data_IF_717983429067
#
_entry.id   IF_717983429067
#
_cell.length_a   1.000
_cell.length_b   1.000
_cell.length_c   1.000
_cell.angle_alpha   90.00
_cell.angle_beta   90.00
_cell.angle_gamma   90.00
#
_symmetry.space_group_name_H-M   'P 1'
#
loop_
_entity.id
_entity.type
_entity.pdbx_description
1 polymer ?
#
# COMPACT_ATOMS: atom_id res chain seq x y z
N UNK A 1 17.18 16.48 17.82
CA UNK A 1 17.65 15.73 16.58
C UNK A 1 18.43 16.30 15.90
N UNK A 2 19.34 16.21 15.49
CA UNK A 2 20.02 17.39 14.36
C UNK A 2 19.04 17.62 13.03
N UNK A 3 19.10 18.61 12.30
CA UNK A 3 18.36 18.87 11.20
C UNK A 3 18.74 18.23 10.19
N UNK A 4 19.71 17.74 9.98
CA UNK A 4 19.84 16.55 8.85
C UNK A 4 19.67 15.21 8.61
N UNK A 5 18.80 14.82 9.90
CA UNK A 5 18.03 13.19 10.08
C UNK A 5 17.16 13.29 9.32
N UNK A 6 16.38 14.19 8.91
CA UNK A 6 14.72 13.74 8.20
C UNK A 6 15.19 14.34 6.69
N UNK A 7 16.18 15.39 6.27
CA UNK A 7 16.70 15.65 4.94
C UNK A 7 17.20 14.22 4.54
N UNK A 8 18.13 13.56 5.11
CA UNK A 8 18.83 12.06 4.46
C UNK A 8 17.70 10.94 4.81
N UNK A 9 16.69 11.43 5.43
CA UNK A 9 15.71 10.15 4.91
C UNK A 9 14.61 10.39 4.17
N UNK A 10 14.36 11.69 3.63
CA UNK A 10 14.15 12.12 2.47
C UNK A 10 14.47 11.68 1.55
N UNK A 11 15.96 12.40 1.51
CA UNK A 11 16.43 11.81 0.11
C UNK A 11 16.88 10.64 -0.10
N UNK A 12 16.86 9.39 0.77
CA UNK A 12 16.55 8.05 0.70
C UNK A 12 14.94 7.54 0.56
N UNK A 13 14.54 7.93 0.73
CA UNK A 13 13.11 7.77 0.48
C UNK A 13 12.29 7.80 -0.64
N UNK A 14 12.71 9.33 -1.35
CA UNK A 14 12.13 9.79 -2.44
C UNK A 14 12.84 8.46 -3.79
N UNK A 15 14.16 8.27 -3.14
CA UNK A 15 15.06 7.16 -4.65
C UNK A 15 14.32 6.15 -4.72
N UNK A 16 13.56 5.71 -2.97
CA UNK A 16 12.92 3.84 -2.78
C UNK A 16 11.69 3.85 -3.20
N UNK A 17 11.01 5.00 -3.48
CA UNK A 17 9.58 5.25 -3.22
C UNK A 17 8.71 6.30 -3.11
N UNK A 18 7.81 6.04 -3.82
CA UNK A 18 6.71 7.12 -4.19
C UNK A 18 6.09 8.01 -2.82
N UNK A 19 5.88 7.17 -1.75
CA UNK A 19 5.56 7.63 -0.37
C UNK A 19 6.23 8.33 0.56
N UNK A 20 7.22 8.71 0.15
CA UNK A 20 7.83 9.58 0.54
C UNK A 20 6.92 11.71 0.61
N UNK A 21 5.86 11.35 -0.15
CA UNK A 21 4.82 12.67 -0.23
C UNK A 21 4.73 12.63 0.94
N UNK A 22 4.30 11.51 1.69
CA UNK A 22 3.88 11.70 3.58
C UNK A 22 4.54 11.75 4.33
N UNK A 23 6.22 12.05 4.24
CA UNK A 23 7.00 12.91 4.58
C UNK A 23 6.46 14.43 4.71
N UNK A 24 6.27 14.87 3.50
CA UNK A 24 6.05 16.21 3.19
C UNK A 24 4.89 16.81 3.70
N UNK A 25 4.02 15.22 3.95
CA UNK A 25 2.51 16.19 4.49
C UNK A 25 2.96 15.58 6.35
N UNK A 26 3.70 14.97 6.73
CA UNK A 26 4.26 15.41 8.11
C UNK A 26 4.68 16.46 8.75
N UNK A 27 5.88 17.02 7.44
CA UNK A 27 6.56 18.02 7.71
C UNK A 27 5.27 19.74 7.85
N UNK A 28 4.85 19.14 6.91
CA UNK A 28 3.60 20.16 6.74
C UNK A 28 2.60 20.56 8.11
N UNK A 29 2.07 19.35 8.53
CA UNK A 29 1.33 19.07 9.71
C UNK A 29 2.05 19.65 11.00
N UNK A 30 3.32 19.46 10.88
CA UNK A 30 3.92 19.99 12.40
C UNK A 30 4.65 21.22 11.75
N UNK A 31 4.50 21.82 10.44
CA UNK A 31 4.54 23.59 10.32
C UNK A 31 3.32 23.88 10.36
N UNK A 32 2.12 23.70 10.38
CA UNK A 32 0.82 24.05 10.09
C UNK A 32 0.59 24.48 11.67
N UNK A 33 0.81 23.34 12.25
CA UNK A 33 1.03 23.34 13.88
C UNK A 33 1.88 24.79 14.50
N UNK A 34 2.79 24.85 14.18
CA UNK A 34 4.17 25.80 14.70
C UNK A 34 3.48 27.50 13.35
N UNK A 35 2.89 27.21 12.77
CA UNK A 35 2.21 28.39 12.21
C UNK A 35 0.94 28.93 12.88
N UNK A 36 0.58 28.35 13.53
CA UNK A 36 -0.83 28.14 14.72
C UNK A 36 -0.38 28.68 16.15
N UNK A 37 0.53 28.12 16.50
CA UNK A 37 1.28 28.97 17.99
C UNK A 37 1.90 30.50 17.88
N UNK A 38 2.40 30.49 16.83
CA UNK A 38 3.25 31.91 16.31
C UNK A 38 2.84 32.46 15.76
N UNK A 39 1.62 32.76 14.60
CA UNK A 39 0.82 33.81 14.22
C UNK A 39 0.03 33.72 14.96
N UNK A 40 -1.37 32.79 15.16
CA UNK A 40 -2.61 32.81 15.30
C UNK A 40 -2.66 32.63 16.96
N UNK A 41 -2.14 31.70 17.42
CA UNK A 41 -2.21 31.93 18.78
C UNK A 41 -1.42 32.68 20.13
N UNK A 42 -0.48 33.59 19.30
CA UNK A 42 0.13 34.72 20.06
C UNK A 42 1.46 34.19 20.89
N UNK A 43 1.43 32.64 20.99
CA UNK A 43 2.65 32.31 21.77
C UNK A 43 3.91 32.51 20.57
N UNK A 44 4.78 33.60 20.83
CA UNK A 44 6.21 33.76 20.80
C UNK A 44 7.09 32.27 21.15
N UNK A 45 6.84 31.21 20.65
CA UNK A 45 7.96 30.71 20.87
C UNK A 45 8.81 29.89 19.81
N UNK A 46 9.98 31.35 19.51
CA UNK A 46 10.47 30.89 18.67
C UNK A 46 11.20 29.49 18.27
N UNK A 47 10.68 28.30 17.65
CA UNK A 47 11.59 27.41 17.43
C UNK A 47 11.71 27.79 15.85
N UNK A 48 12.47 27.77 15.19
CA UNK A 48 12.73 28.06 13.82
C UNK A 48 13.12 26.50 13.32
N UNK A 49 13.57 25.89 14.24
CA UNK A 49 13.74 24.34 13.66
C UNK A 49 12.95 23.21 12.98
N UNK A 50 11.52 23.96 13.25
CA UNK A 50 10.75 23.16 11.83
C UNK A 50 10.76 23.89 11.02
N UNK A 51 10.98 25.17 10.51
CA UNK A 51 10.43 25.32 9.07
C UNK A 51 12.31 25.03 8.52
N UNK A 52 12.92 25.23 9.45
CA UNK A 52 14.69 24.57 9.05
C UNK A 52 14.67 23.60 8.08
N UNK A 53 13.75 22.34 8.86
CA UNK A 53 14.13 21.02 8.78
C UNK A 53 12.89 21.34 7.41
N UNK A 54 11.81 21.95 7.05
CA UNK A 54 11.47 21.62 5.77
C UNK A 54 12.56 22.14 4.70
N UNK A 55 12.68 23.65 4.79
CA UNK A 55 13.65 23.96 3.62
C UNK A 55 14.89 23.17 3.66
N UNK A 56 15.67 22.31 4.41
CA UNK A 56 16.73 21.77 4.56
C UNK A 56 16.40 20.16 3.77
N UNK A 57 14.79 19.51 3.53
CA UNK A 57 14.95 18.37 3.72
C UNK A 57 13.86 18.48 2.33
N UNK A 58 12.66 19.43 1.90
CA UNK A 58 12.59 19.34 0.88
C UNK A 58 13.10 19.17 -0.76
N UNK A 59 13.78 20.35 -0.32
CA UNK A 59 14.99 19.96 -2.14
C UNK A 59 15.44 18.48 -1.89
N UNK A 60 15.77 18.05 -1.13
CA UNK A 60 15.93 16.62 -1.03
C UNK A 60 15.59 15.56 -1.84
N UNK A 61 14.09 16.12 -1.84
CA UNK A 61 12.92 14.97 -2.83
C UNK A 61 13.04 15.28 -4.23
N UNK A 62 14.15 16.12 -4.49
CA UNK A 62 14.48 16.40 -6.27
C UNK A 62 16.00 15.52 -6.58
N UNK A 63 16.39 15.31 -5.52
CA UNK A 63 18.26 14.78 -5.84
C UNK A 63 17.69 13.35 -6.16
N UNK A 64 17.21 12.95 -7.41
CA UNK A 64 16.91 11.26 -8.27
C UNK A 64 17.04 11.68 -9.76
N UNK A 65 17.11 10.50 -10.32
CA UNK A 65 17.37 10.30 -11.97
C UNK A 65 16.57 11.27 -12.32
N UNK A 66 15.12 11.00 -12.08
CA UNK A 66 13.96 11.97 -12.69
C UNK A 66 13.66 13.26 -12.20
N UNK A 67 14.57 13.90 -11.11
CA UNK A 67 14.62 15.36 -10.87
C UNK A 67 13.03 15.12 -10.09
N UNK A 68 12.00 15.97 -10.90
CA UNK A 68 10.58 16.11 -10.16
C UNK A 68 9.88 15.23 -11.05
N UNK A 69 10.13 14.62 -11.87
CA UNK A 69 9.44 13.07 -12.15
C UNK A 69 8.61 12.63 -11.29
N UNK A 70 9.28 12.39 -10.23
CA UNK A 70 8.55 11.42 -8.90
C UNK A 70 7.46 12.26 -8.15
N UNK A 71 7.59 13.83 -8.37
CA UNK A 71 6.42 14.27 -7.83
C UNK A 71 5.25 14.35 -8.89
N UNK A 72 5.35 14.30 -10.14
CA UNK A 72 4.77 14.30 -11.19
C UNK A 72 3.77 13.08 -11.12
N UNK A 73 4.51 12.05 -10.54
CA UNK A 73 3.92 10.52 -11.06
C UNK A 73 3.33 10.39 -9.78
N UNK A 74 3.42 10.92 -8.11
CA UNK A 74 2.44 10.65 -7.38
C UNK A 74 0.95 12.10 -7.26
N UNK A 75 1.33 12.79 -8.42
CA UNK A 75 0.63 13.61 -8.30
C UNK A 75 -0.53 13.39 -9.21
N UNK A 76 -0.15 13.20 -10.13
CA UNK A 76 -1.09 12.60 -11.88
C UNK A 76 -1.78 11.30 -11.75
N UNK A 77 -1.23 10.53 -10.62
CA UNK A 77 -2.66 9.50 -10.74
C UNK A 77 -3.69 10.51 -9.49
N UNK A 78 -4.62 10.75 -10.40
CA UNK A 78 -5.73 10.92 -10.27
C UNK A 78 -6.85 10.86 -11.44
N UNK A 79 -6.93 9.56 -11.86
CA UNK A 79 -7.78 8.51 -12.70
C UNK A 79 -8.76 8.08 -11.62
N UNK A 80 -9.83 8.79 -12.01
CA UNK A 80 -11.20 8.19 -11.15
C UNK A 80 -11.74 6.77 -11.29
N UNK A 81 -11.38 6.65 -12.71
CA UNK A 81 -11.40 5.34 -12.98
C UNK A 81 -11.22 4.16 -12.64
N UNK A 82 -9.49 4.03 -12.58
CA UNK A 82 -8.59 3.07 -11.64
C UNK A 82 -8.55 3.20 -10.66
N UNK A 83 -8.57 4.30 -9.85
CA UNK A 83 -9.03 4.84 -8.80
C UNK A 83 -10.07 3.67 -7.89
N UNK A 84 -11.22 3.55 -8.55
CA UNK A 84 -12.65 3.18 -8.47
C UNK A 84 -12.60 1.71 -8.13
N UNK A 85 -11.38 1.31 -9.04
CA UNK A 85 -11.26 -0.36 -9.36
C UNK A 85 -9.78 -1.06 -8.35
N UNK A 86 -9.49 -0.22 -8.15
CA UNK A 86 -8.64 -0.51 -6.59
C UNK A 86 -8.66 -0.08 -5.53
N UNK A 87 -9.13 -1.54 -5.03
CA UNK A 87 -10.04 -1.94 -3.35
C UNK A 87 -9.29 -1.03 -2.53
N UNK A 88 -7.77 -0.64 -2.51
CA UNK A 88 -7.01 0.16 -1.37
C UNK A 88 -6.99 1.19 -1.52
N UNK A 89 -7.64 1.87 -2.44
CA UNK A 89 -7.83 3.26 -2.85
C UNK A 89 -8.98 3.59 -2.57
N UNK A 90 -10.20 2.77 -2.32
CA UNK A 90 -11.89 2.74 -2.43
C UNK A 90 -11.71 4.05 -0.80
N UNK A 91 -12.74 4.72 -0.33
CA UNK A 91 -12.83 5.12 1.18
C UNK A 91 -13.11 4.10 2.03
N UNK A 92 -12.76 4.25 3.61
CA UNK A 92 -12.92 3.10 4.38
C UNK A 92 -13.99 2.65 4.71
N UNK A 93 -14.06 1.30 4.52
CA UNK A 93 -15.48 0.55 4.65
C UNK A 93 -15.78 -0.07 6.45
N UNK A 94 -16.29 0.81 7.13
CA UNK A 94 -16.75 0.23 8.51
C UNK A 94 -17.44 -1.18 8.49
N UNK A 95 -18.28 -1.66 7.48
CA UNK A 95 -18.88 -3.16 7.55
C UNK A 95 -17.36 -3.72 8.03
N UNK A 96 -16.27 -4.30 6.78
CA UNK A 96 -15.50 -5.07 7.19
C UNK A 96 -14.86 -4.67 8.91
N UNK A 97 -14.49 -6.21 9.03
CA UNK A 97 -14.03 -6.47 10.10
C UNK A 97 -12.80 -5.92 10.22
N UNK A 98 -11.82 -5.74 8.86
CA UNK A 98 -10.36 -5.22 9.04
C UNK A 98 -10.49 -3.49 9.18
N UNK A 99 -12.01 -2.81 9.04
CA UNK A 99 -11.81 -1.15 9.74
C UNK A 99 -12.20 -1.50 10.80
N UNK A 100 -12.16 -1.94 11.52
CA UNK A 100 -12.57 -1.87 13.17
C UNK A 100 -11.62 -1.12 13.94
N UNK A 101 -10.43 -1.77 14.06
CA UNK A 101 -9.45 -1.11 14.60
C UNK A 101 -8.47 0.28 14.18
N UNK A 102 -8.81 0.68 13.19
CA UNK A 102 -9.19 1.89 12.86
C UNK A 102 -10.06 2.29 12.78
N UNK A 103 -11.47 2.16 13.08
CA UNK A 103 -12.65 3.16 13.98
C UNK A 103 -12.30 3.15 15.30
N UNK A 104 -11.68 1.94 16.29
CA UNK A 104 -11.39 2.45 17.43
C UNK A 104 -10.04 3.17 17.74
N UNK A 105 -9.24 3.03 16.87
CA UNK A 105 -8.56 3.96 16.96
C UNK A 105 -8.64 5.78 16.96
N UNK A 106 -9.73 5.80 15.95
CA UNK A 106 -10.30 7.40 15.66
C UNK A 106 -11.15 7.59 17.19
N UNK A 107 -12.31 6.82 17.55
CA UNK A 107 -12.78 6.78 18.49
C UNK A 107 -11.81 7.33 19.77
N UNK A 108 -10.73 6.48 20.23
CA UNK A 108 -9.34 6.85 21.42
C UNK A 108 -9.25 7.94 21.17
N UNK A 109 -8.38 8.50 19.69
CA UNK A 109 -8.13 9.93 19.38
C UNK A 109 -9.28 10.78 19.66
N UNK A 110 -10.25 10.81 19.12
CA UNK A 110 -11.53 12.00 19.41
C UNK A 110 -11.55 12.24 21.30
N UNK A 111 -11.51 10.43 21.96
CA UNK A 111 -11.71 10.69 23.44
C UNK A 111 -10.53 11.68 24.41
N UNK A 112 -9.43 11.19 23.48
CA UNK A 112 -8.31 11.57 23.87
C UNK A 112 -8.15 13.37 23.98
N UNK A 113 -8.37 13.57 22.87
CA UNK A 113 -8.34 15.19 22.53
C UNK A 113 -9.65 16.14 22.89
N UNK A 114 -10.57 15.63 23.53
CA UNK A 114 -12.00 16.05 23.98
C UNK A 114 -11.63 16.08 25.48
N UNK A 115 -10.65 15.16 26.37
CA UNK A 115 -10.39 15.56 27.61
C UNK A 115 -9.46 16.31 27.53
N UNK A 116 -8.31 15.94 26.48
CA UNK A 116 -7.00 16.88 27.01
C UNK A 116 -6.49 17.78 25.85
N UNK A 117 -7.43 18.01 25.33
CA UNK A 117 -7.34 18.83 24.04
C UNK A 117 -6.70 20.01 24.19
N UNK A 118 -6.45 20.92 25.42
CA UNK A 118 -5.58 22.07 26.22
C UNK A 118 -4.17 21.73 26.14
N UNK A 119 -4.00 20.56 26.28
CA UNK A 119 -2.22 20.02 26.46
C UNK A 119 -1.64 19.60 25.32
N UNK A 120 -2.23 19.32 24.20
CA UNK A 120 -1.67 18.61 22.48
C UNK A 120 -1.36 20.06 21.98
N UNK A 121 -0.23 19.53 21.67
CA UNK A 121 0.26 20.47 20.42
C UNK A 121 -0.28 20.61 19.42
N UNK A 122 -0.54 21.90 18.48
CA UNK A 122 -1.75 22.15 17.77
C UNK A 122 -1.03 20.91 16.65
N UNK A 123 0.11 20.91 16.31
CA UNK A 123 1.21 19.95 15.07
C UNK A 123 -0.15 18.63 15.07
N UNK A 124 -0.28 17.95 16.53
CA UNK A 124 -0.81 16.60 16.63
C UNK A 124 -2.54 16.51 16.00
N UNK A 125 -3.06 17.53 15.32
CA UNK A 125 -4.28 17.84 15.16
C UNK A 125 -4.49 18.06 14.12
N UNK A 126 -3.67 18.41 13.46
CA UNK A 126 -3.27 18.60 11.71
C UNK A 126 -2.55 17.00 11.05
N UNK A 127 -1.97 16.68 12.35
CA UNK A 127 -1.52 15.26 11.60
C UNK A 127 -2.05 14.09 12.29
N UNK A 128 -3.05 13.57 13.00
CA UNK A 128 -3.91 13.02 13.18
C UNK A 128 -5.39 13.18 12.50
N UNK A 129 -5.52 14.46 12.02
CA UNK A 129 -6.38 14.89 11.14
C UNK A 129 -6.48 14.57 10.25
N UNK A 130 -5.16 15.14 9.82
CA UNK A 130 -5.01 14.90 8.23
C UNK A 130 -4.85 13.63 7.56
N UNK A 131 -3.79 12.54 8.55
CA UNK A 131 -4.31 10.88 8.35
C UNK A 131 -5.22 10.63 8.37
N UNK A 132 -6.38 10.93 9.10
CA UNK A 132 -7.64 10.45 9.75
C UNK A 132 -8.17 10.92 8.59
N UNK A 133 -8.21 11.72 8.05
CA UNK A 133 -8.99 12.25 6.56
C UNK A 133 -8.55 11.11 5.32
N UNK A 134 -7.31 11.21 5.45
CA UNK A 134 -6.68 10.47 4.63
C UNK A 134 -6.69 9.05 4.33
N UNK A 135 -7.10 8.34 5.36
CA UNK A 135 -7.43 7.05 5.83
C UNK A 135 -9.32 5.86 5.58
N UNK A 136 -10.01 7.45 5.52
CA UNK A 136 -11.07 7.86 5.45
C UNK A 136 -11.31 7.68 3.80
N UNK A 137 -10.73 8.90 3.41
CA UNK A 137 -10.73 8.71 1.63
C UNK A 137 -10.12 7.53 1.23
N UNK A 138 -9.22 6.95 1.51
CA UNK A 138 -8.74 5.78 1.16
C UNK A 138 -8.03 5.17 2.11
N UNK A 139 -8.66 3.33 1.87
CA UNK A 139 -8.66 2.63 3.01
C UNK A 139 -6.72 2.10 3.21
N UNK A 140 -6.09 2.74 2.37
CA UNK A 140 -4.83 2.26 1.96
C UNK A 140 -3.65 3.40 3.00
N UNK A 141 -4.67 4.27 3.51
CA UNK A 141 -3.72 5.49 4.23
C UNK A 141 -4.34 4.87 5.51
N UNK A 142 -4.95 4.30 6.23
CA UNK A 142 -5.48 3.40 7.70
C UNK A 142 -3.84 3.51 8.12
N UNK A 143 -3.18 2.35 7.68
CA UNK A 143 -1.76 2.13 8.16
C UNK A 143 -1.11 3.47 8.79
N UNK A 144 -0.84 4.09 8.16
CA UNK A 144 -0.12 5.21 8.39
C UNK A 144 -0.78 6.37 9.51
N UNK A 145 -2.12 6.58 9.55
CA UNK A 145 -2.81 7.25 10.88
C UNK A 145 -2.21 6.24 11.67
N UNK A 146 -2.39 4.83 11.95
CA UNK A 146 -2.35 4.02 12.84
C UNK A 146 -0.91 4.25 13.66
N UNK A 147 0.07 4.15 12.47
CA UNK A 147 1.56 4.34 12.63
C UNK A 147 1.59 6.19 13.79
N UNK A 148 0.50 7.17 13.45
CA UNK A 148 1.09 8.29 13.80
C UNK A 148 0.19 8.38 14.78
N UNK A 149 -0.44 8.03 14.71
CA UNK A 149 -1.80 8.07 16.53
C UNK A 149 -0.86 7.22 17.68
N UNK A 150 -0.26 6.10 16.92
CA UNK A 150 0.42 5.06 18.20
C UNK A 150 1.11 6.12 19.58
N UNK A 151 2.24 6.95 18.98
CA UNK A 151 2.92 7.32 20.45
C UNK A 151 2.12 8.43 21.05
N UNK A 152 0.82 9.11 19.91
CA UNK A 152 0.48 10.29 20.90
C UNK A 152 -0.47 9.58 21.90
N UNK A 153 -1.26 8.52 21.35
CA UNK A 153 -2.21 7.86 21.90
C UNK A 153 -1.57 7.10 23.29
N UNK A 154 -0.24 6.54 23.02
CA UNK A 154 0.63 5.89 24.43
C UNK A 154 0.68 6.71 25.39
N UNK A 155 1.07 8.05 24.73
CA UNK A 155 1.74 9.25 25.84
C UNK A 155 0.06 9.75 26.53
N UNK A 156 -0.57 10.24 25.55
CA UNK A 156 -1.86 10.56 26.17
C UNK A 156 -2.76 9.62 27.54
N UNK A 157 -2.34 8.59 27.29
CA UNK A 157 -2.94 7.22 27.94
C UNK A 157 -1.96 7.35 29.28
N UNK A 158 -0.80 7.02 28.77
CA UNK A 158 -0.14 6.84 30.05
C UNK A 158 -0.23 8.26 31.26
N UNK A 159 -1.02 9.37 30.82
CA UNK A 159 -1.69 9.88 32.03
C UNK A 159 -3.13 9.15 32.80
N UNK A 160 -3.40 8.46 32.09
CA UNK A 160 -4.55 8.06 32.46
C UNK A 160 -4.27 6.43 33.09
N UNK A 161 -3.21 5.95 33.15
CA UNK A 161 -3.22 4.39 33.50
C UNK A 161 -2.01 4.87 34.59
N UNK A 162 -1.63 5.97 34.93
CA UNK A 162 0.02 6.55 35.65
C UNK A 162 -1.41 6.54 37.52
N UNK A 163 -2.64 6.51 37.06
CA UNK A 163 -3.63 6.27 38.03
C UNK A 163 -3.78 5.02 38.33
N UNK A 164 -4.06 4.07 37.98
CA UNK A 164 -4.01 2.78 38.24
C UNK A 164 -2.90 1.41 38.84
N UNK A 165 -2.79 1.44 40.24
CA UNK A 165 -1.17 1.10 40.82
C UNK A 165 -0.48 -0.47 39.88
N UNK A 166 -1.59 -1.50 39.25
CA UNK A 166 -0.94 -2.51 38.29
C UNK A 166 -0.07 -1.85 37.29
N UNK A 167 -0.96 -1.37 36.45
CA UNK A 167 -0.33 -0.79 35.56
C UNK A 167 1.32 -0.14 35.43
N UNK A 168 1.04 1.09 36.47
CA UNK A 168 2.16 1.37 36.91
C UNK A 168 3.50 0.32 37.59
N UNK A 169 2.89 -0.50 38.13
CA UNK A 169 3.77 -1.36 38.62
C UNK A 169 4.65 -2.05 37.45
N UNK A 170 3.52 -2.64 36.41
CA UNK A 170 3.91 -3.07 35.28
C UNK A 170 4.83 -2.57 34.34
N UNK A 171 5.04 -1.31 34.12
CA UNK A 171 5.27 -0.48 33.12
C UNK A 171 6.56 -0.22 33.56
N UNK A 172 7.07 0.12 35.43
CA UNK A 172 8.14 0.28 36.01
C UNK A 172 8.89 -1.27 36.07
N UNK A 173 8.31 -2.59 35.81
CA UNK A 173 8.86 -3.44 35.91
C UNK A 173 9.37 -3.77 34.44
N UNK A 174 8.39 -3.51 33.37
CA UNK A 174 8.71 -3.84 32.10
C UNK A 174 10.50 -2.29 31.82
N UNK A 175 10.25 -1.41 31.83
CA UNK A 175 11.68 -0.15 32.33
C UNK A 175 12.42 -0.99 32.61
N UNK A 176 12.16 -1.17 33.88
CA UNK A 176 13.31 -1.68 34.77
C UNK A 176 14.55 -2.86 33.99
N UNK A 177 13.68 -3.65 33.57
CA UNK A 177 14.04 -5.57 32.72
C UNK A 177 14.41 -4.96 31.27
N UNK A 178 14.17 -3.75 30.86
CA UNK A 178 14.89 -3.16 29.96
C UNK A 178 16.07 -2.47 29.45
N UNK A 179 16.01 -1.49 30.65
CA UNK A 179 17.27 -1.08 31.34
C UNK A 179 18.79 -2.23 31.91
N UNK A 180 18.11 -3.11 32.58
CA UNK A 180 19.03 -4.49 32.73
C UNK A 180 19.65 -4.68 31.59
N UNK A 181 18.77 -4.93 30.48
CA UNK A 181 19.25 -5.75 28.79
C UNK A 181 19.38 -4.90 28.15
N UNK A 182 19.74 -3.40 28.69
CA UNK A 182 20.19 -2.48 27.17
C UNK A 182 19.42 -1.89 26.54
N UNK A 183 18.25 -2.52 26.64
CA UNK A 183 16.97 -2.27 25.24
C UNK A 183 17.50 -3.48 24.24
N UNK A 184 18.07 -4.15 24.66
CA UNK A 184 18.01 -5.65 24.00
C UNK A 184 16.81 -6.53 24.35
N UNK A 185 16.46 -6.77 25.54
CA UNK A 185 15.36 -7.53 25.16
C UNK A 185 14.00 -7.16 24.43
N UNK A 186 13.85 -5.80 23.68
CA UNK A 186 12.68 -5.72 23.26
C UNK A 186 13.40 -6.45 21.71
N UNK A 187 14.21 -5.92 21.21
CA UNK A 187 14.50 -6.54 19.92
C UNK A 187 14.89 -7.99 19.64
N UNK A 188 14.97 -8.94 21.01
CA UNK A 188 15.22 -10.10 21.20
C UNK A 188 13.91 -10.80 20.87
N UNK A 189 13.00 -10.45 21.91
CA UNK A 189 11.46 -10.66 21.78
C UNK A 189 10.49 -10.76 20.77
N UNK A 190 11.36 -9.51 19.84
CA UNK A 190 10.50 -9.10 18.38
C UNK A 190 10.95 -10.52 17.42
N UNK A 191 12.42 -10.93 17.23
CA UNK A 191 13.16 -10.96 16.49
C UNK A 191 12.48 -12.65 17.57
N UNK A 192 12.09 -13.34 18.44
CA UNK A 192 11.81 -14.19 18.76
C UNK A 192 10.22 -14.26 18.37
N UNK A 193 9.53 -13.25 18.27
CA UNK A 193 8.23 -13.65 18.11
C UNK A 193 8.25 -13.88 16.69
N UNK A 194 8.81 -13.08 15.37
CA UNK A 194 9.16 -13.54 14.29
C UNK A 194 9.57 -14.74 13.90
N UNK A 195 10.28 -15.24 14.76
CA UNK A 195 10.92 -16.72 14.28
C UNK A 195 9.80 -17.72 14.46
N UNK A 196 9.17 -17.20 15.96
CA UNK A 196 8.23 -18.19 16.13
C UNK A 196 7.09 -18.50 14.95
N UNK A 197 6.51 -16.88 14.74
CA UNK A 197 5.47 -16.70 13.69
C UNK A 197 6.22 -17.32 12.47
N UNK A 198 6.95 -17.45 11.86
CA UNK A 198 7.72 -18.12 10.49
C UNK A 198 7.84 -19.34 10.56
N UNK A 199 8.17 -19.73 12.26
CA UNK A 199 7.97 -21.31 11.99
C UNK A 199 6.54 -22.22 12.24
N UNK A 200 5.99 -21.44 13.03
CA UNK A 200 4.25 -21.59 12.78
C UNK A 200 3.43 -21.81 11.51
N UNK A 201 4.31 -20.51 10.48
CA UNK A 201 3.58 -20.21 9.17
C UNK A 201 4.33 -21.32 8.22
N UNK A 202 5.70 -22.25 8.58
CA UNK A 202 6.17 -22.69 7.42
C UNK A 202 6.70 -24.44 7.77
N UNK A 203 7.12 -24.29 9.21
CA UNK A 203 6.97 -25.83 9.75
C UNK A 203 5.64 -26.16 10.17
N UNK A 204 4.45 -25.49 10.79
CA UNK A 204 3.55 -26.30 11.26
C UNK A 204 2.49 -26.26 10.35
N UNK A 205 2.02 -25.39 9.73
CA UNK A 205 1.24 -25.32 8.84
C UNK A 205 1.62 -25.72 7.05
N UNK A 206 3.49 -26.16 6.86
CA UNK A 206 3.34 -26.29 5.78
C UNK A 206 3.42 -25.42 4.39
N UNK A 207 3.26 -23.91 5.06
CA UNK A 207 3.34 -22.91 3.71
C UNK A 207 4.17 -23.39 3.16
N UNK A 208 4.53 -23.19 1.66
CA UNK A 208 5.78 -22.97 1.17
C UNK A 208 6.12 -21.51 1.21
N UNK A 209 7.73 -21.88 1.42
CA UNK A 209 9.18 -20.51 1.68
C UNK A 209 8.91 -20.05 0.39
N UNK A 210 8.48 -19.76 -0.69
CA UNK A 210 8.52 -19.18 -1.80
C UNK A 210 7.72 -19.66 -2.79
N UNK A 211 6.78 -19.89 -2.50
CA UNK A 211 5.53 -20.84 -4.29
C UNK A 211 4.29 -19.90 -3.95
N UNK A 212 3.88 -19.57 -5.46
CA UNK A 212 2.69 -19.11 -5.37
C UNK A 212 1.58 -19.66 -5.55
N UNK A 213 0.23 -19.28 -4.56
CA UNK A 213 -0.83 -19.95 -4.15
C UNK A 213 -1.44 -20.60 -5.31
N UNK A 214 -1.49 -21.59 -5.97
CA UNK A 214 -2.23 -22.35 -7.47
C UNK A 214 -3.37 -22.17 -7.28
N UNK A 215 -3.99 -21.98 -6.21
CA UNK A 215 -5.41 -21.62 -5.87
C UNK A 215 -6.11 -19.96 -6.64
N UNK A 216 -4.86 -19.22 -6.87
CA UNK A 216 -4.97 -17.76 -6.90
C UNK A 216 -4.37 -17.55 -8.11
N UNK A 217 -3.10 -18.35 -8.67
CA UNK A 217 -2.02 -17.95 -10.04
C UNK A 217 -2.41 -19.00 -10.76
N UNK A 218 -1.93 -18.66 -12.29
CA UNK A 218 -2.35 -20.01 -12.86
C UNK A 218 -0.91 -20.51 -12.77
N UNK A 219 -0.55 -21.71 -12.04
CA UNK A 219 0.56 -22.11 -11.66
C UNK A 219 0.82 -23.18 -12.71
N UNK A 220 -0.17 -23.86 -13.02
CA UNK A 220 -0.33 -25.13 -13.69
C UNK A 220 -0.22 -24.78 -14.99
N UNK A 221 -1.25 -23.72 -15.63
CA UNK A 221 -1.22 -23.51 -17.02
C UNK A 221 -0.14 -23.02 -17.18
N UNK A 222 0.58 -22.05 -16.77
CA UNK A 222 2.10 -21.37 -16.97
C UNK A 222 3.09 -22.45 -16.92
N UNK A 223 2.74 -23.49 -15.99
CA UNK A 223 3.84 -24.81 -16.26
C UNK A 223 3.66 -25.53 -17.79
N UNK A 224 2.53 -25.71 -18.15
CA UNK A 224 2.44 -26.65 -19.45
C UNK A 224 2.38 -25.55 -20.56
N UNK A 225 2.80 -23.97 -20.25
CA UNK A 225 2.76 -23.50 -21.71
C UNK A 225 4.27 -23.09 -21.67
N UNK A 226 5.28 -23.74 -20.35
CA UNK A 226 6.75 -23.97 -20.64
C UNK A 226 6.84 -25.43 -21.70
N UNK A 227 6.62 -25.92 -21.67
CA UNK A 227 6.29 -26.79 -22.63
C UNK A 227 5.93 -26.89 -23.47
N UNK A 228 4.63 -26.22 -23.74
CA UNK A 228 3.71 -25.48 -25.16
C UNK A 228 3.79 -24.50 -25.30
N UNK A 229 4.83 -23.72 -25.63
CA UNK A 229 4.92 -22.20 -25.95
C UNK A 229 4.20 -21.93 -27.14
N UNK A 230 4.07 -20.75 -27.05
CA UNK A 230 2.57 -20.22 -27.79
C UNK A 230 3.47 -18.85 -28.73
N UNK A 231 2.71 -18.21 -29.77
CA UNK A 231 3.42 -17.36 -30.63
C UNK A 231 2.59 -15.70 -30.84
N UNK A 232 3.13 -14.90 -30.47
CA UNK A 232 2.72 -13.81 -30.96
C UNK A 232 1.97 -13.49 -29.69
N UNK A 233 1.36 -11.83 -29.19
CA UNK A 233 0.49 -11.15 -28.67
C UNK A 233 0.01 -11.72 -27.83
N UNK A 234 0.13 -11.79 -26.24
CA UNK A 234 -0.23 -13.05 -25.47
C UNK A 234 -1.45 -11.39 -24.65
N UNK A 235 -2.68 -11.77 -24.48
CA UNK A 235 -3.95 -10.89 -23.35
C UNK A 235 -3.55 -12.22 -22.34
N UNK A 236 -3.50 -11.41 -21.42
CA UNK A 236 -3.57 -11.86 -19.83
C UNK A 236 -5.05 -11.59 -19.16
N UNK A 237 -4.60 -12.15 -17.80
CA UNK A 237 -5.75 -11.93 -16.73
C UNK A 237 -4.79 -10.72 -15.85
N UNK A 238 -5.24 -9.55 -15.87
CA UNK A 238 -4.51 -8.22 -15.23
C UNK A 238 -4.04 -8.38 -13.85
N UNK A 239 -4.98 -9.55 -12.95
CA UNK A 239 -3.86 -9.88 -11.70
C UNK A 239 -2.85 -10.64 -11.67
N UNK A 240 -2.93 -11.50 -13.08
CA UNK A 240 -1.78 -12.25 -13.11
C UNK A 240 -0.63 -11.82 -13.57
N UNK A 241 -0.94 -10.50 -14.49
CA UNK A 241 0.20 -9.83 -15.20
C UNK A 241 1.95 -9.53 -14.56
N UNK A 242 1.97 -9.61 -13.57
CA UNK A 242 3.19 -9.43 -12.76
C UNK A 242 3.76 -11.07 -12.81
N UNK A 243 2.99 -11.75 -11.93
CA UNK A 243 3.31 -13.36 -12.06
C UNK A 243 3.75 -13.87 -13.42
N UNK A 244 3.03 -13.67 -14.13
CA UNK A 244 3.55 -13.90 -15.84
C UNK A 244 4.62 -13.35 -16.16
N UNK A 245 4.68 -12.41 -15.99
CA UNK A 245 5.82 -11.34 -16.15
C UNK A 245 7.22 -11.95 -15.75
N UNK A 246 6.87 -12.26 -14.57
CA UNK A 246 8.22 -13.23 -13.92
C UNK A 246 8.67 -14.14 -14.82
N UNK A 247 7.30 -15.40 -14.85
CA UNK A 247 7.44 -16.51 -15.27
C UNK A 247 8.08 -16.65 -17.14
N UNK A 248 7.76 -15.06 -17.81
CA UNK A 248 8.12 -15.44 -19.56
C UNK A 248 9.04 -13.88 -20.06
N UNK A 249 9.30 -13.16 -19.08
CA UNK A 249 10.01 -12.48 -19.24
C UNK A 249 11.60 -13.45 -19.74
N UNK A 250 12.25 -12.78 -21.03
CA UNK A 250 12.08 -11.66 -21.50
C UNK A 250 11.45 -12.44 -23.35
N UNK A 251 11.21 -13.23 -22.76
CA UNK A 251 10.54 -14.36 -24.12
C UNK A 251 9.04 -14.03 -24.71
N UNK A 252 7.85 -13.54 -23.65
CA UNK A 252 6.86 -12.83 -23.75
C UNK A 252 6.30 -11.54 -22.94
N UNK A 253 6.00 -10.98 -23.63
CA UNK A 253 5.54 -9.76 -22.73
C UNK A 253 3.76 -9.59 -22.80
N UNK A 254 3.49 -9.32 -21.06
CA UNK A 254 2.25 -8.89 -20.49
C UNK A 254 1.37 -7.89 -21.24
N UNK A 255 0.17 -8.53 -21.62
CA UNK A 255 -1.25 -6.97 -22.18
C UNK A 255 -0.93 -6.15 -20.91
N UNK A 256 -1.23 -6.70 -20.13
CA UNK A 256 -1.29 -5.46 -18.85
C UNK A 256 -1.11 -6.43 -16.89
N UNK A 257 -0.58 -5.02 -16.30
CA UNK A 257 -0.07 -6.23 -14.55
C UNK A 257 -0.94 -5.00 -13.99
N UNK A 258 -0.81 -5.24 -12.37
CA UNK A 258 -1.45 -4.13 -12.07
C UNK A 258 -0.45 -3.00 -11.81
N UNK A 259 0.34 -2.61 -12.26
CA UNK A 259 1.32 -1.26 -12.24
C UNK A 259 0.47 -0.29 -13.20
N UNK A 260 -0.91 -0.09 -12.81
CA UNK A 260 -2.01 0.58 -14.29
C UNK A 260 -1.71 2.07 -14.60
N UNK A 261 -0.97 2.70 -13.42
CA UNK A 261 -0.53 4.10 -13.28
C UNK A 261 0.58 4.25 -14.54
N UNK A 262 1.40 3.80 -14.94
CA UNK A 262 2.46 3.45 -16.22
C UNK A 262 1.33 3.53 -17.68
N UNK A 263 0.46 2.50 -17.71
CA UNK A 263 -0.65 2.04 -18.82
C UNK A 263 -1.51 2.84 -19.22
N UNK A 264 -2.31 3.74 -17.90
CA UNK A 264 -3.12 5.16 -17.92
C UNK A 264 -4.65 4.57 -18.43
N UNK A 265 -5.66 5.69 -17.93
CA UNK A 265 -7.05 4.46 -18.19
C UNK A 265 -8.08 4.35 -19.69
N UNK A 266 -7.15 5.08 -20.26
CA UNK A 266 -7.53 4.45 -21.85
C UNK A 266 -7.45 2.64 -22.03
N UNK A 267 -6.30 2.36 -21.37
CA UNK A 267 -5.90 1.13 -21.97
C UNK A 267 -6.59 0.24 -20.88
N UNK A 268 -7.13 0.58 -19.85
CA UNK A 268 -7.86 0.01 -18.28
C UNK A 268 -9.01 -0.26 -18.79
N UNK A 269 -9.89 0.81 -19.75
CA UNK A 269 -11.35 0.44 -20.15
C UNK A 269 -11.64 -0.57 -20.92
N UNK A 270 -10.06 -0.64 -22.45
CA UNK A 270 -10.35 -1.58 -23.62
C UNK A 270 -10.38 -3.03 -22.90
N UNK A 271 -9.45 -2.86 -21.81
CA UNK A 271 -9.18 -4.11 -21.16
C UNK A 271 -10.24 -4.54 -20.21
N UNK A 272 -10.91 -3.72 -19.57
CA UNK A 272 -12.20 -4.22 -19.01
C UNK A 272 -12.91 -4.75 -19.96
N UNK A 273 -13.25 -4.06 -20.91
CA UNK A 273 -14.21 -4.23 -22.56
C UNK A 273 -13.99 -5.72 -22.72
N UNK A 274 -12.51 -6.01 -22.96
CA UNK A 274 -12.63 -7.05 -23.36
C UNK A 274 -12.76 -8.25 -22.22
N UNK A 275 -12.09 -8.01 -20.95
CA UNK A 275 -12.01 -9.24 -20.17
C UNK A 275 -13.33 -9.18 -19.52
N UNK A 276 -14.43 -8.19 -19.93
CA UNK A 276 -16.58 -8.68 -19.21
C UNK A 276 -17.43 -8.85 -20.63
N UNK A 277 -16.11 -9.17 -22.01
CA UNK A 277 -16.76 -9.49 -23.07
C UNK A 277 -17.67 -8.47 -22.91
N UNK A 278 -17.87 -7.42 -22.96
CA UNK A 278 -18.77 -5.88 -23.23
C UNK A 278 -18.65 -5.67 -25.01
N UNK A 279 -19.41 -4.80 -25.11
CA UNK A 279 -19.57 -4.49 -26.87
C UNK A 279 -18.48 -4.35 -27.62
N UNK A 280 -17.98 -5.17 -28.76
CA UNK A 280 -16.67 -4.18 -29.32
C UNK A 280 -15.66 -5.40 -28.33
N UNK A 281 -15.84 -6.29 -27.77
CA UNK A 281 -14.57 -7.22 -26.96
C UNK A 281 -13.27 -7.30 -28.13
N UNK A 282 -14.00 -7.86 -29.30
CA UNK A 282 -13.28 -8.87 -30.20
C UNK A 282 -12.31 -7.76 -30.82
N UNK A 283 -13.35 -6.54 -31.20
CA UNK A 283 -11.86 -5.43 -31.90
C UNK A 283 -10.81 -5.15 -31.09
N UNK A 284 -10.98 -5.27 -29.54
CA UNK A 284 -9.77 -4.78 -28.47
C UNK A 284 -8.61 -5.90 -29.01
N UNK A 285 -8.80 -7.15 -29.08
CA UNK A 285 -8.14 -8.01 -29.14
C UNK A 285 -7.52 -8.13 -30.05
N UNK A 286 -8.43 -7.55 -31.11
CA UNK A 286 -7.83 -7.54 -32.90
C UNK A 286 -6.88 -5.81 -32.85
N UNK A 287 -6.77 -5.00 -32.40
CA UNK A 287 -6.49 -3.65 -31.87
C UNK A 287 -5.54 -3.96 -31.71
N UNK A 288 -5.04 -4.76 -30.28
CA UNK A 288 -3.64 -5.37 -30.02
C UNK A 288 -3.10 -6.61 -30.46
N UNK A 289 -3.89 -7.13 -31.82
CA UNK A 289 -3.22 -8.67 -32.21
C UNK A 289 -2.91 -9.38 -31.34
N UNK A 290 -3.71 -9.70 -30.58
CA UNK A 290 -4.08 -10.68 -29.38
C UNK A 290 -3.98 -12.40 -30.44
N UNK A 291 -2.68 -13.32 -30.14
CA UNK A 291 -2.92 -14.55 -30.27
C UNK A 291 -3.33 -15.46 -29.97
N UNK A 292 -3.20 -15.30 -28.47
CA UNK A 292 -3.13 -16.17 -27.28
C UNK A 292 -3.64 -15.71 -26.09
N UNK A 293 -4.76 -16.13 -25.25
CA UNK A 293 -4.69 -15.81 -24.13
C UNK A 293 -4.58 -16.64 -22.65
N UNK A 294 -4.57 -16.01 -21.48
CA UNK A 294 -4.63 -16.70 -20.11
C UNK A 294 -5.00 -15.92 -19.30
N UNK A 295 -6.19 -16.18 -19.27
CA UNK A 295 -7.49 -15.49 -18.25
C UNK A 295 -7.84 -16.53 -17.55
N UNK A 296 -8.66 -16.32 -16.72
CA UNK A 296 -9.74 -16.79 -15.48
C UNK A 296 -10.45 -17.92 -16.12
N UNK A 297 -10.64 -19.23 -15.63
CA UNK A 297 -11.35 -20.37 -16.43
C UNK A 297 -12.90 -19.71 -16.21
N UNK A 298 -13.21 -19.04 -15.41
CA UNK A 298 -14.87 -18.17 -15.07
C UNK A 298 -15.24 -17.33 -15.55
N UNK A 299 -13.95 -16.49 -16.62
CA UNK A 299 -14.50 -15.08 -17.13
C UNK A 299 -15.42 -15.17 -17.64
N UNK A 300 -16.31 -13.99 -17.94
CA UNK A 300 -17.05 -13.65 -19.19
C UNK A 300 -16.02 -13.59 -20.95
N UNK A 301 -15.06 -13.46 -20.47
CA UNK A 301 -14.57 -13.61 -22.06
C UNK A 301 -13.59 -14.69 -21.97
N UNK A 302 -13.56 -15.54 -21.27
CA UNK A 302 -13.55 -17.46 -21.39
C UNK A 302 -14.42 -18.03 -22.11
N UNK A 303 -15.49 -17.63 -21.24
CA UNK A 303 -16.93 -18.02 -21.94
C UNK A 303 -17.26 -17.64 -23.28
N UNK A 304 -17.06 -16.45 -23.61
CA UNK A 304 -16.94 -15.81 -25.32
C UNK A 304 -16.04 -16.35 -25.82
N UNK A 305 -14.75 -16.13 -25.46
CA UNK A 305 -13.39 -16.83 -26.49
C UNK A 305 -14.53 -18.53 -26.65
N UNK A 306 -14.96 -19.45 -26.04
CA UNK A 306 -15.56 -21.06 -26.14
C UNK A 306 -16.40 -20.91 -26.83
N UNK A 307 -17.39 -19.83 -27.76
CA UNK A 307 -18.19 -19.93 -28.73
C UNK A 307 -17.87 -19.63 -29.97
N UNK A 308 -16.56 -19.00 -30.10
CA UNK A 308 -15.85 -17.98 -31.28
C UNK A 308 -15.54 -18.90 -31.96
N UNK A 309 -15.75 -19.64 -33.52
CA UNK A 309 -14.78 -20.48 -33.58
C UNK A 309 -13.79 -19.57 -34.33
N UNK A 310 -12.80 -18.36 -34.38
CA UNK A 310 -11.98 -17.86 -34.78
C UNK A 310 -10.40 -18.35 -33.63
N UNK A 311 -10.98 -19.13 -32.25
CA UNK A 311 -10.37 -19.33 -31.13
C UNK A 311 -10.76 -20.91 -31.34
N UNK A 312 -9.36 -21.69 -30.33
CA UNK A 312 -9.26 -22.54 -30.20
C UNK A 312 -8.85 -22.74 -28.41
N UNK A 313 -9.63 -23.49 -27.30
CA UNK A 313 -9.83 -23.88 -25.95
C UNK A 313 -7.79 -24.73 -26.00
N UNK A 314 -6.80 -24.11 -25.85
CA UNK A 314 -6.07 -25.29 -25.65
C UNK A 314 -5.27 -26.00 -24.70
N UNK A 315 -5.54 -25.22 -23.64
CA UNK A 315 -5.41 -25.55 -22.00
C UNK A 315 -6.58 -25.33 -20.96
N UNK A 316 -7.04 -26.08 -19.94
CA UNK A 316 -8.53 -25.49 -19.32
C UNK A 316 -8.02 -26.40 -17.78
N UNK A 317 -7.77 -25.34 -16.56
CA UNK A 317 -8.33 -25.95 -15.62
C UNK A 317 -9.41 -25.13 -14.49
N UNK A 318 -9.21 -25.69 -13.30
CA UNK A 318 -10.31 -24.72 -12.54
C UNK A 318 -10.03 -23.09 -12.24
N UNK A 319 -8.64 -22.71 -12.31
CA UNK A 319 -8.35 -21.28 -12.38
C UNK A 319 -8.24 -20.75 -13.51
N UNK A 320 -7.38 -21.47 -14.96
CA UNK A 320 -7.31 -20.75 -15.60
C UNK A 320 -7.74 -21.42 -17.49
N UNK A 321 -7.93 -20.83 -18.01
CA UNK A 321 -8.22 -21.03 -19.94
C UNK A 321 -7.68 -20.56 -20.91
N UNK A 322 -6.26 -21.44 -21.65
CA UNK A 322 -5.77 -20.42 -22.80
C UNK A 322 -6.50 -21.05 -23.92
N UNK A 323 -6.48 -19.75 -24.34
CA UNK A 323 -6.97 -20.16 -26.15
C UNK A 323 -6.08 -19.58 -26.88
N UNK A 324 -6.04 -20.17 -27.88
CA UNK A 324 -5.35 -20.02 -29.09
C UNK A 324 -6.11 -19.49 -30.02
N UNK A 325 -5.60 -18.15 -31.14
CA UNK A 325 -6.25 -17.39 -32.11
C UNK A 325 -6.32 -18.84 -33.63
N UNK A 326 -6.56 -19.40 -34.42
CA UNK A 326 -6.72 -20.25 -35.41
C UNK A 326 -6.04 -19.16 -36.62
#
# INVERSE_FOLDING_TARGET
MPLWHFSLLMLAWVNMHGGFIFGALVWLAYFAGWVWENLIAGFRKTNWKTPMIGAASLPMTILTPSGLGNWEAVLNNNSRYILSRTIETMPADFTQPGALPFAALLCLTLVLFARNGKNIPPAHYFLLGGFALLGLLMARNIPLFAIACAPILAEGLGAWTASAPRWKTMETNIVGVEKTLRGGLWNLTVCAAAALILWIRFEVRGEAYAQFNPKVFPVAASDWLETHPQSGNMFNDFNWGGYLLFRVWPRDKVFLDSQTDFYGEALAREYETALTAGEGWESVLEKYAARWTIIRADSPLAKALSRDRAWELIYSDAIASVFKRK
#
